data_IF_530983841279
#
_entry.id   IF_530983841279
#
_cell.length_a   1.000
_cell.length_b   1.000
_cell.length_c   1.000
_cell.angle_alpha   90.00
_cell.angle_beta   90.00
_cell.angle_gamma   90.00
#
_symmetry.space_group_name_H-M   'P 1'
#
loop_
_entity.id
_entity.type
_entity.pdbx_description
1 polymer ?
#
# COMPACT_ATOMS: atom_id res chain seq x y z
N UNK A 1 81.84 49.50 -10.31
CA UNK A 1 80.73 50.07 -11.28
C UNK A 1 80.69 48.71 -12.14
N UNK A 2 81.15 47.35 -12.06
CA UNK A 2 81.44 45.82 -12.30
C UNK A 2 80.46 45.62 -11.67
N UNK A 3 80.58 45.38 -10.31
CA UNK A 3 79.72 44.58 -10.15
C UNK A 3 77.98 44.89 -10.16
N UNK A 4 77.79 46.37 -10.66
CA UNK A 4 76.47 46.79 -10.26
C UNK A 4 76.10 46.37 -11.79
N UNK A 5 76.71 46.08 -12.89
CA UNK A 5 76.86 46.04 -14.09
C UNK A 5 75.69 44.27 -14.58
N UNK A 6 77.13 43.85 -13.69
CA UNK A 6 76.57 41.92 -13.07
C UNK A 6 75.59 41.78 -12.17
N UNK A 7 75.30 42.54 -11.62
CA UNK A 7 73.37 42.54 -10.50
C UNK A 7 72.58 42.96 -11.69
N UNK A 8 72.49 43.77 -12.51
CA UNK A 8 71.77 44.09 -13.08
C UNK A 8 71.22 43.09 -14.16
N UNK A 9 72.43 42.26 -14.66
CA UNK A 9 72.38 40.85 -15.78
C UNK A 9 71.55 39.82 -15.20
N UNK A 10 71.81 39.51 -13.65
CA UNK A 10 71.32 38.88 -13.13
C UNK A 10 69.64 38.91 -13.18
N UNK A 11 69.81 40.32 -12.51
CA UNK A 11 67.99 40.83 -12.36
C UNK A 11 67.26 40.43 -13.33
N UNK A 12 67.81 40.84 -14.64
CA UNK A 12 67.27 40.43 -15.99
C UNK A 12 66.68 39.32 -16.16
N UNK A 13 67.75 38.47 -15.99
CA UNK A 13 67.72 36.82 -16.19
C UNK A 13 66.98 36.20 -15.72
N UNK A 14 66.66 36.62 -14.13
CA UNK A 14 65.58 36.68 -13.37
C UNK A 14 64.02 36.48 -13.17
N UNK A 15 64.28 37.49 -14.39
CA UNK A 15 62.46 38.18 -14.92
C UNK A 15 62.07 37.21 -15.97
N UNK A 16 63.16 37.14 -16.56
CA UNK A 16 62.78 36.37 -17.95
C UNK A 16 62.36 34.80 -17.59
N UNK A 17 63.07 34.62 -16.65
CA UNK A 17 62.78 32.89 -16.11
C UNK A 17 61.73 32.94 -15.35
N UNK A 18 61.26 33.86 -14.58
CA UNK A 18 59.90 34.06 -13.66
C UNK A 18 58.66 34.12 -14.72
N UNK A 19 59.29 35.05 -16.10
CA UNK A 19 57.98 35.25 -16.72
C UNK A 19 57.29 33.76 -17.71
N UNK A 20 58.44 33.11 -18.28
CA UNK A 20 58.41 32.32 -19.30
C UNK A 20 57.32 30.88 -17.77
N UNK A 21 58.24 30.55 -16.36
CA UNK A 21 57.19 29.72 -15.56
C UNK A 21 55.53 30.70 -15.61
N UNK A 22 55.51 31.61 -15.29
CA UNK A 22 53.86 32.09 -15.76
C UNK A 22 53.30 31.70 -16.75
N UNK A 23 54.17 31.44 -17.97
CA UNK A 23 53.47 30.95 -18.95
C UNK A 23 53.23 30.00 -18.98
N UNK A 24 53.97 29.24 -18.78
CA UNK A 24 53.63 27.51 -18.55
C UNK A 24 52.17 27.45 -17.44
N UNK A 25 52.44 27.96 -16.61
CA UNK A 25 51.28 27.83 -15.18
C UNK A 25 49.84 28.19 -16.27
N UNK A 26 50.39 28.87 -17.06
CA UNK A 26 48.77 29.61 -17.54
C UNK A 26 48.40 28.50 -18.72
N UNK A 27 50.03 28.28 -19.07
CA UNK A 27 49.05 27.15 -20.33
C UNK A 27 48.47 25.75 -19.65
N UNK A 28 48.84 25.15 -18.31
CA UNK A 28 48.86 24.31 -17.73
C UNK A 28 47.08 24.38 -17.45
N UNK A 29 47.19 26.01 -17.20
CA UNK A 29 45.61 26.08 -15.86
C UNK A 29 44.56 26.08 -17.31
N UNK A 30 44.77 26.45 -18.44
CA UNK A 30 44.21 26.39 -19.66
C UNK A 30 43.63 25.20 -19.99
N UNK A 31 44.49 24.36 -20.21
CA UNK A 31 44.47 22.70 -20.48
C UNK A 31 43.58 22.35 -19.63
N UNK A 32 43.81 22.56 -17.87
CA UNK A 32 42.62 21.93 -16.89
C UNK A 32 41.56 22.45 -16.88
N UNK A 33 41.30 24.04 -17.72
CA UNK A 33 39.67 24.59 -17.69
C UNK A 33 39.17 24.08 -18.97
N UNK A 34 39.90 23.73 -20.14
CA UNK A 34 39.48 23.39 -21.20
C UNK A 34 39.15 21.28 -21.35
N UNK A 35 40.08 20.83 -20.49
CA UNK A 35 39.08 19.36 -20.31
C UNK A 35 38.22 19.60 -19.16
N UNK A 36 37.87 20.13 -17.84
CA UNK A 36 36.93 20.47 -17.59
C UNK A 36 35.73 20.14 -17.92
N UNK A 37 35.63 21.74 -18.77
CA UNK A 37 34.32 21.89 -19.86
C UNK A 37 33.99 21.02 -20.39
N UNK A 38 35.06 20.39 -21.01
CA UNK A 38 34.82 18.94 -22.14
C UNK A 38 34.41 18.00 -21.53
N UNK A 39 34.60 17.59 -20.05
CA UNK A 39 34.21 16.24 -19.14
C UNK A 39 32.83 16.83 -18.92
N UNK A 40 32.81 17.83 -18.35
CA UNK A 40 31.24 18.05 -17.86
C UNK A 40 30.20 18.74 -19.28
N UNK A 41 30.63 18.94 -20.59
CA UNK A 41 29.79 18.90 -21.53
C UNK A 41 29.49 17.23 -21.73
N UNK A 42 30.19 16.52 -22.14
CA UNK A 42 30.25 14.73 -22.35
C UNK A 42 29.46 14.36 -21.21
N UNK A 43 29.23 14.74 -19.32
CA UNK A 43 28.50 14.25 -18.80
C UNK A 43 26.79 14.47 -19.07
N UNK A 44 27.25 15.72 -19.45
CA UNK A 44 25.87 16.82 -19.77
C UNK A 44 25.08 16.20 -20.69
N UNK A 45 25.71 15.47 -21.65
CA UNK A 45 25.18 14.88 -22.84
C UNK A 45 25.19 13.28 -22.68
N UNK A 46 25.61 12.67 -22.14
CA UNK A 46 25.00 11.13 -21.40
C UNK A 46 23.52 11.22 -21.04
N UNK A 47 23.57 12.62 -19.78
CA UNK A 47 22.50 12.40 -18.93
C UNK A 47 21.35 12.30 -20.21
N UNK A 48 21.29 13.11 -20.79
CA UNK A 48 20.41 13.27 -21.65
C UNK A 48 19.86 12.35 -22.62
N UNK A 49 21.05 11.20 -22.86
CA UNK A 49 21.14 10.29 -23.45
C UNK A 49 20.29 9.26 -22.60
N UNK A 50 20.57 8.83 -21.84
CA UNK A 50 19.66 7.97 -20.87
C UNK A 50 18.80 8.42 -20.49
N UNK A 51 18.44 9.49 -20.29
CA UNK A 51 16.97 10.35 -19.89
C UNK A 51 15.86 10.02 -21.40
N UNK A 52 16.29 9.82 -22.22
CA UNK A 52 15.59 9.29 -23.78
C UNK A 52 16.01 7.62 -23.70
N UNK A 53 16.81 6.99 -23.35
CA UNK A 53 16.82 5.83 -23.31
C UNK A 53 15.69 5.30 -22.59
N UNK A 54 15.39 5.83 -21.12
CA UNK A 54 14.59 5.76 -20.32
C UNK A 54 13.39 6.10 -20.84
N UNK A 55 12.79 7.20 -21.34
CA UNK A 55 11.59 7.71 -21.76
C UNK A 55 11.31 6.47 -23.17
N UNK A 56 12.21 5.93 -24.27
CA UNK A 56 11.88 5.22 -24.80
C UNK A 56 11.51 3.59 -24.44
N UNK A 57 11.79 3.18 -23.42
CA UNK A 57 11.80 1.82 -22.54
C UNK A 57 10.25 1.98 -22.00
N UNK A 58 10.19 2.90 -21.26
CA UNK A 58 9.00 3.53 -20.66
C UNK A 58 7.74 3.73 -22.14
N UNK A 59 7.78 4.49 -22.81
CA UNK A 59 7.07 4.41 -24.26
C UNK A 59 6.80 3.01 -24.79
N UNK A 60 7.59 2.37 -24.77
CA UNK A 60 7.27 1.00 -25.59
C UNK A 60 6.76 0.05 -24.52
N UNK A 61 6.77 0.13 -23.07
CA UNK A 61 5.83 -0.55 -22.34
C UNK A 61 4.80 -0.61 -21.96
N UNK A 62 4.47 0.81 -21.96
CA UNK A 62 2.53 0.87 -22.50
C UNK A 62 2.60 1.32 -23.83
N UNK A 63 2.95 0.81 -24.79
CA UNK A 63 2.19 0.45 -26.31
C UNK A 63 2.14 -0.62 -26.47
N UNK A 64 3.05 -1.26 -25.88
CA UNK A 64 2.50 -3.28 -25.77
C UNK A 64 1.50 -3.44 -24.36
N UNK A 65 1.69 -2.32 -23.44
CA UNK A 65 -0.25 -2.90 -22.41
C UNK A 65 -0.99 -2.36 -23.38
N UNK A 66 -1.02 -1.27 -24.26
CA UNK A 66 -2.25 -0.71 -24.95
C UNK A 66 -2.88 -2.10 -25.84
N UNK A 67 -1.66 -2.63 -26.88
CA UNK A 67 -2.03 -3.89 -27.92
C UNK A 67 -2.50 -4.79 -26.66
N UNK A 68 -2.23 -5.22 -25.61
CA UNK A 68 -2.59 -6.32 -24.92
C UNK A 68 -4.38 -5.62 -24.25
N UNK A 69 -4.53 -4.99 -23.83
CA UNK A 69 -5.78 -4.13 -23.75
C UNK A 69 -6.86 -4.33 -24.72
N UNK A 70 -6.20 -3.75 -26.07
CA UNK A 70 -7.34 -3.94 -27.87
C UNK A 70 -7.75 -5.04 -27.77
N UNK A 71 -6.86 -6.68 -27.33
CA UNK A 71 -7.40 -7.44 -27.71
C UNK A 71 -8.40 -8.26 -26.56
N UNK A 72 -7.72 -7.85 -25.13
CA UNK A 72 -8.95 -7.63 -24.48
C UNK A 72 -10.54 -7.08 -24.34
N UNK A 73 -10.11 -6.14 -24.70
CA UNK A 73 -11.63 -5.30 -24.89
C UNK A 73 -12.19 -5.67 -26.28
N UNK A 74 -11.31 -6.53 -27.29
CA UNK A 74 -12.52 -6.81 -28.38
C UNK A 74 -13.10 -8.71 -27.57
N UNK A 75 -12.52 -8.97 -26.66
CA UNK A 75 -13.04 -10.54 -26.31
C UNK A 75 -14.20 -10.36 -25.19
N UNK A 76 -14.30 -9.05 -24.42
CA UNK A 76 -14.81 -8.60 -23.76
C UNK A 76 -16.41 -8.32 -24.88
N UNK A 77 -16.27 -7.77 -25.76
CA UNK A 77 -16.96 -7.03 -27.01
C UNK A 77 -18.12 -7.89 -27.44
N UNK A 78 -17.39 -9.54 -27.44
CA UNK A 78 -17.67 -10.70 -28.00
C UNK A 78 -18.75 -10.98 -26.80
N UNK A 79 -18.06 -11.30 -25.98
CA UNK A 79 -18.83 -11.59 -24.58
C UNK A 79 -20.15 -11.11 -24.22
N UNK A 80 -20.30 -9.86 -24.31
CA UNK A 80 -21.28 -8.86 -24.38
C UNK A 80 -22.36 -9.47 -25.53
N UNK A 81 -22.17 -10.20 -26.71
CA UNK A 81 -22.85 -10.46 -27.84
C UNK A 81 -23.57 -11.56 -27.26
N UNK A 82 -22.78 -12.37 -26.96
CA UNK A 82 -23.39 -13.63 -26.66
C UNK A 82 -24.07 -13.69 -24.99
N UNK A 83 -23.70 -12.80 -24.45
CA UNK A 83 -25.20 -12.24 -23.24
C UNK A 83 -26.40 -11.98 -23.51
N UNK A 84 -26.13 -10.92 -24.64
CA UNK A 84 -26.94 -10.30 -25.52
C UNK A 84 -28.60 -11.58 -26.09
N UNK A 85 -27.42 -12.03 -26.83
CA UNK A 85 -28.60 -13.62 -27.45
C UNK A 85 -28.57 -14.54 -26.40
N UNK A 86 -28.49 -14.59 -25.55
CA UNK A 86 -28.61 -15.31 -24.45
C UNK A 86 -29.80 -15.02 -23.40
N UNK A 87 -29.73 -13.73 -23.27
CA UNK A 87 -30.68 -12.86 -22.60
C UNK A 87 -32.43 -13.04 -22.99
N UNK A 88 -31.70 -12.92 -24.37
CA UNK A 88 -32.86 -12.75 -25.35
C UNK A 88 -33.95 -14.23 -25.71
N UNK A 89 -32.49 -15.23 -25.56
CA UNK A 89 -33.33 -16.29 -25.30
C UNK A 89 -34.09 -17.32 -24.26
N UNK A 90 -33.49 -16.57 -22.67
CA UNK A 90 -33.77 -16.55 -21.47
C UNK A 90 -35.30 -15.88 -21.57
N UNK A 91 -35.55 -14.59 -21.98
CA UNK A 91 -36.84 -13.81 -22.16
C UNK A 91 -38.29 -14.63 -23.01
N UNK A 92 -37.50 -15.62 -24.19
CA UNK A 92 -38.32 -16.14 -25.47
C UNK A 92 -38.73 -17.69 -24.38
N UNK A 93 -38.01 -18.28 -23.56
CA UNK A 93 -38.58 -19.29 -22.76
C UNK A 93 -39.12 -18.86 -21.42
N UNK A 94 -39.28 -17.59 -21.11
CA UNK A 94 -40.35 -17.68 -19.96
C UNK A 94 -41.46 -16.85 -20.50
N UNK A 95 -41.71 -16.73 -21.74
CA UNK A 95 -42.66 -16.43 -22.36
C UNK A 95 -43.21 -17.41 -22.73
N UNK A 96 -42.83 -18.73 -23.25
CA UNK A 96 -43.04 -19.82 -23.39
C UNK A 96 -43.52 -20.91 -22.91
N UNK A 97 -42.97 -20.60 -21.79
CA UNK A 97 -43.74 -21.22 -20.54
C UNK A 97 -44.92 -20.29 -19.51
N UNK A 98 -45.22 -19.08 -19.94
CA UNK A 98 -46.43 -18.58 -19.62
C UNK A 98 -47.49 -18.73 -20.06
N UNK A 99 -47.01 -18.79 -21.70
CA UNK A 99 -48.21 -19.70 -22.60
C UNK A 99 -48.45 -20.81 -22.05
N UNK A 100 -48.00 -21.72 -21.71
CA UNK A 100 -48.07 -22.85 -21.56
C UNK A 100 -48.94 -23.15 -20.14
N UNK A 101 -48.27 -22.47 -19.36
CA UNK A 101 -49.17 -22.04 -18.00
C UNK A 101 -50.65 -21.93 -18.50
N UNK A 102 -50.58 -21.04 -18.98
CA UNK A 102 -52.10 -20.13 -19.17
C UNK A 102 -52.94 -20.95 -20.06
N UNK A 103 -52.53 -21.86 -21.56
CA UNK A 103 -52.81 -23.04 -21.64
C UNK A 103 -53.58 -23.95 -20.80
N UNK A 104 -52.76 -24.46 -19.70
CA UNK A 104 -53.42 -25.56 -18.78
C UNK A 104 -54.23 -24.78 -18.02
N UNK A 105 -54.17 -23.65 -17.83
CA UNK A 105 -55.63 -23.22 -17.09
C UNK A 105 -56.69 -22.81 -17.85
N UNK A 106 -56.81 -22.60 -19.42
CA UNK A 106 -57.69 -22.51 -20.00
C UNK A 106 -58.33 -24.09 -20.53
N UNK A 107 -57.62 -25.25 -20.57
CA UNK A 107 -58.08 -26.75 -20.67
C UNK A 107 -58.55 -27.03 -19.53
N UNK A 108 -58.86 -26.21 -18.44
CA UNK A 108 -59.76 -26.58 -17.10
C UNK A 108 -60.86 -26.30 -17.12
N UNK A 109 -61.86 -26.25 -17.94
CA UNK A 109 -63.31 -26.62 -18.06
C UNK A 109 -63.81 -27.90 -17.61
N UNK A 110 -62.73 -28.86 -17.07
CA UNK A 110 -63.09 -29.99 -16.15
C UNK A 110 -63.52 -29.89 -14.49
N UNK A 111 -64.16 -30.69 -14.38
CA UNK A 111 -64.55 -31.00 -12.91
C UNK A 111 -63.18 -30.58 -11.78
N UNK A 112 -63.74 -29.93 -10.87
CA UNK A 112 -62.98 -29.97 -9.82
C UNK A 112 -61.93 -30.65 -8.94
N UNK A 113 -61.39 -31.43 -9.50
CA UNK A 113 -61.13 -32.75 -8.72
C UNK A 113 -59.45 -32.26 -9.55
N UNK A 114 -59.13 -32.29 -10.50
CA UNK A 114 -57.41 -31.89 -11.18
C UNK A 114 -56.85 -30.24 -10.50
N UNK A 115 -58.09 -30.00 -9.68
CA UNK A 115 -57.05 -28.53 -9.72
C UNK A 115 -56.30 -28.90 -8.05
N UNK A 116 -57.54 -29.93 -7.63
CA UNK A 116 -56.51 -29.99 -6.49
C UNK A 116 -55.40 -31.03 -6.28
N UNK A 117 -55.77 -31.97 -7.54
CA UNK A 117 -54.43 -32.80 -7.61
C UNK A 117 -53.21 -31.94 -7.77
N UNK A 118 -53.38 -31.21 -8.94
CA UNK A 118 -51.91 -30.29 -9.13
C UNK A 118 -51.63 -29.67 -7.91
N UNK A 119 -52.09 -28.62 -7.35
CA UNK A 119 -51.69 -28.45 -5.83
C UNK A 119 -51.12 -28.68 -5.27
N UNK A 120 -51.65 -30.64 -4.81
CA UNK A 120 -50.75 -30.90 -4.14
C UNK A 120 -49.66 -31.84 -5.04
N UNK A 121 -49.35 -31.90 -6.20
CA UNK A 121 -48.02 -32.26 -6.66
C UNK A 121 -47.46 -30.30 -6.72
N UNK A 122 -47.63 -29.13 -6.45
CA UNK A 122 -46.29 -28.62 -6.25
C UNK A 122 -46.29 -28.72 -5.02
N UNK A 123 -46.82 -28.79 -4.01
CA UNK A 123 -46.68 -28.81 -2.20
C UNK A 123 -46.05 -29.80 -1.88
N UNK A 124 -45.73 -31.17 -2.98
CA UNK A 124 -45.19 -32.47 -2.45
C UNK A 124 -43.58 -32.09 -3.24
N UNK A 125 -43.46 -31.62 -3.95
CA UNK A 125 -42.34 -31.32 -4.84
C UNK A 125 -41.62 -29.76 -3.71
N UNK A 126 -42.39 -28.95 -3.50
CA UNK A 126 -41.31 -28.34 -2.55
C UNK A 126 -41.20 -28.78 -1.29
N UNK A 127 -42.03 -29.42 -0.61
CA UNK A 127 -41.59 -30.67 0.33
C UNK A 127 -40.54 -31.11 0.25
N UNK A 128 -40.34 -31.79 -0.98
CA UNK A 128 -39.55 -32.87 -1.36
C UNK A 128 -37.73 -31.99 -1.96
N UNK A 129 -37.85 -30.88 -2.41
CA UNK A 129 -36.60 -30.15 -2.02
C UNK A 129 -36.27 -29.50 -0.69
N UNK A 130 -37.53 -29.30 -0.32
CA UNK A 130 -36.83 -29.18 1.67
C UNK A 130 -36.17 -30.11 1.91
N UNK A 131 -36.57 -31.50 2.18
CA UNK A 131 -35.96 -32.16 2.49
C UNK A 131 -34.94 -32.73 2.25
N UNK A 132 -34.48 -32.63 0.67
CA UNK A 132 -33.15 -32.71 0.44
C UNK A 132 -32.45 -31.42 0.41
N UNK A 133 -32.71 -30.26 0.71
CA UNK A 133 -31.57 -29.41 1.78
C UNK A 133 -31.45 -29.76 3.16
N UNK A 134 -32.17 -30.45 3.89
CA UNK A 134 -32.01 -30.50 5.44
C UNK A 134 -31.24 -32.02 4.98
N UNK A 135 -31.46 -33.24 4.23
CA UNK A 135 -30.55 -33.72 4.32
C UNK A 135 -29.04 -33.70 3.97
N UNK A 136 -28.72 -32.49 2.84
CA UNK A 136 -27.40 -32.14 2.59
C UNK A 136 -26.60 -31.22 3.90
N UNK A 137 -27.76 -30.62 4.75
CA UNK A 137 -27.08 -30.19 5.96
C UNK A 137 -27.20 -31.08 7.03
N UNK A 138 -27.72 -32.07 7.27
CA UNK A 138 -27.13 -32.88 8.43
C UNK A 138 -26.11 -33.78 7.53
N UNK A 139 -25.46 -33.98 6.09
CA UNK A 139 -24.60 -34.68 5.89
C UNK A 139 -23.24 -33.86 6.37
N UNK A 140 -23.66 -32.56 5.96
CA UNK A 140 -22.34 -31.54 6.23
C UNK A 140 -21.88 -31.41 7.71
N UNK A 141 -23.07 -31.71 9.05
CA UNK A 141 -22.95 -31.62 10.41
C UNK A 141 -22.39 -32.92 10.77
N UNK A 142 -22.60 -34.21 9.85
CA UNK A 142 -21.94 -35.62 10.51
C UNK A 142 -20.54 -35.59 10.03
N UNK A 143 -19.92 -35.02 8.75
CA UNK A 143 -18.77 -34.58 8.55
C UNK A 143 -18.32 -33.71 9.83
N UNK A 144 -18.80 -32.79 9.96
CA UNK A 144 -17.87 -32.31 10.98
C UNK A 144 -17.65 -32.44 12.70
N UNK A 145 -19.05 -33.44 12.98
CA UNK A 145 -18.50 -34.13 14.30
C UNK A 145 -17.50 -35.25 14.08
N UNK A 146 -17.26 -36.30 12.61
CA UNK A 146 -16.42 -36.93 12.98
C UNK A 146 -14.73 -36.29 12.98
N UNK A 147 -14.84 -34.95 11.90
CA UNK A 147 -13.25 -34.53 12.05
C UNK A 147 -13.15 -33.80 13.69
N UNK A 148 -14.32 -33.94 14.50
CA UNK A 148 -14.37 -33.09 15.45
C UNK A 148 -13.90 -34.61 16.11
N UNK A 149 -14.42 -35.87 16.09
CA UNK A 149 -13.86 -37.30 17.09
C UNK A 149 -12.59 -37.38 16.44
N UNK A 150 -12.64 -36.95 15.24
CA UNK A 150 -10.89 -37.54 14.73
C UNK A 150 -9.57 -36.89 15.70
N UNK A 151 -9.87 -35.39 16.43
CA UNK A 151 -8.93 -34.94 17.12
C UNK A 151 -8.92 -35.19 18.48
N UNK A 152 -9.60 -35.94 18.97
CA UNK A 152 -9.50 -36.56 20.41
C UNK A 152 -8.99 -37.50 20.63
N UNK A 153 -7.74 -37.50 20.72
CA UNK A 153 -6.75 -37.94 21.58
C UNK A 153 -5.28 -37.63 21.43
N UNK A 154 -5.04 -36.44 22.48
CA UNK A 154 -4.13 -36.30 23.80
C UNK A 154 -4.40 -36.25 24.86
N UNK A 155 -4.93 -36.82 26.10
CA UNK A 155 -4.77 -36.19 26.86
C UNK A 155 -4.03 -35.26 27.63
N UNK A 156 -4.38 -34.40 28.19
CA UNK A 156 -4.10 -33.93 29.53
C UNK A 156 -4.52 -32.91 30.40
N UNK A 157 -5.02 -33.14 31.40
CA UNK A 157 -6.17 -32.67 32.01
C UNK A 157 -5.58 -31.59 33.05
N UNK A 158 -6.74 -30.57 32.98
CA UNK A 158 -6.87 -29.07 33.55
C UNK A 158 -8.39 -28.53 33.56
N UNK A 159 -8.72 -27.93 34.72
CA UNK A 159 -10.40 -27.84 35.13
C UNK A 159 -10.57 -26.60 34.01
N UNK A 160 -11.86 -26.75 33.61
CA UNK A 160 -12.69 -25.38 33.60
C UNK A 160 -12.38 -24.33 34.30
N UNK A 161 -12.03 -23.04 34.18
CA UNK A 161 -12.43 -21.39 34.53
C UNK A 161 -12.30 -20.98 33.50
N UNK A 162 -13.71 -20.16 34.08
CA UNK A 162 -13.89 -18.74 32.35
C UNK A 162 -12.69 -17.94 32.66
N UNK A 163 -11.72 -17.82 31.36
CA UNK A 163 -10.83 -16.64 31.26
C UNK A 163 -11.65 -16.00 29.89
N UNK A 164 -11.92 -14.76 30.17
CA UNK A 164 -11.62 -13.49 30.53
C UNK A 164 -10.84 -13.38 28.94
N UNK A 165 -11.72 -11.67 28.51
CA UNK A 165 -10.89 -11.38 27.74
C UNK A 165 -9.36 -11.69 27.22
N UNK A 166 -9.68 -12.30 25.94
CA UNK A 166 -8.01 -11.92 25.42
C UNK A 166 -7.38 -10.56 25.63
N UNK A 167 -6.92 -10.54 26.79
CA UNK A 167 -6.01 -8.92 27.01
C UNK A 167 -5.27 -8.70 25.65
N UNK A 168 -5.58 -7.25 26.02
CA UNK A 168 -4.74 -6.28 24.52
C UNK A 168 -4.21 -6.33 25.03
N UNK A 169 -2.83 -6.98 25.73
CA UNK A 169 -1.27 -7.18 25.82
C UNK A 169 -0.62 -8.33 24.91
N UNK A 170 -1.43 -9.09 23.89
CA UNK A 170 -0.79 -9.86 23.39
C UNK A 170 0.12 -9.46 22.04
N UNK A 171 0.24 -8.43 22.05
CA UNK A 171 1.31 -7.41 20.95
C UNK A 171 2.45 -6.69 21.97
N UNK A 172 3.14 -7.71 22.78
CA UNK A 172 4.34 -7.36 23.50
C UNK A 172 5.41 -7.19 21.94
N UNK A 173 5.41 -5.89 21.16
CA UNK A 173 6.41 -6.31 20.62
C UNK A 173 7.87 -6.30 21.44
N UNK A 174 8.58 -7.34 21.17
CA UNK A 174 9.74 -7.18 22.34
C UNK A 174 10.46 -6.66 20.82
N UNK A 175 11.25 -5.19 21.12
CA UNK A 175 11.59 -4.48 20.66
C UNK A 175 12.44 -4.31 21.12
N UNK A 176 14.20 -4.72 20.32
CA UNK A 176 15.07 -4.70 20.78
C UNK A 176 15.44 -3.11 20.38
N UNK A 177 16.24 -2.23 21.24
CA UNK A 177 16.27 -0.90 21.52
C UNK A 177 17.40 -0.82 19.70
N UNK A 178 16.73 0.62 19.38
CA UNK A 178 17.34 1.17 17.92
C UNK A 178 18.40 1.33 17.72
N UNK A 179 19.43 0.84 16.65
CA UNK A 179 20.60 0.25 16.51
C UNK A 179 21.50 2.11 16.57
N UNK A 180 22.32 1.80 17.03
CA UNK A 180 23.12 3.88 17.22
C UNK A 180 23.40 4.26 15.83
N UNK A 181 22.97 3.51 14.76
CA UNK A 181 23.39 4.23 13.45
C UNK A 181 22.21 4.90 13.14
N UNK A 182 21.27 4.34 13.42
CA UNK A 182 19.96 5.46 13.46
C UNK A 182 19.87 6.50 14.02
N UNK A 183 20.69 7.00 15.23
CA UNK A 183 20.50 8.50 15.98
C UNK A 183 21.37 9.59 14.85
N UNK A 184 22.09 9.32 13.82
CA UNK A 184 22.35 10.38 13.45
C UNK A 184 22.17 11.24 12.09
N UNK A 185 20.80 10.91 11.93
CA UNK A 185 19.63 11.54 10.70
C UNK A 185 18.46 12.15 11.61
N UNK A 186 18.90 12.97 12.60
CA UNK A 186 17.72 13.21 13.64
C UNK A 186 16.33 13.53 12.57
N UNK A 187 16.46 14.68 11.93
CA UNK A 187 15.67 15.49 11.17
C UNK A 187 14.91 14.44 10.14
N UNK A 188 15.61 13.77 9.70
CA UNK A 188 14.67 12.79 8.69
C UNK A 188 14.09 11.85 9.24
N UNK A 189 14.24 11.58 10.98
CA UNK A 189 13.42 10.80 11.61
C UNK A 189 12.49 10.98 12.28
N UNK A 190 12.35 12.33 12.35
CA UNK A 190 11.19 13.18 12.80
C UNK A 190 10.34 13.68 11.87
N UNK A 191 10.76 13.76 10.30
CA UNK A 191 9.73 14.34 9.22
C UNK A 191 9.38 12.32 8.70
N UNK A 192 9.95 11.64 8.60
CA UNK A 192 9.31 10.15 8.62
C UNK A 192 8.26 9.94 9.97
N UNK A 193 8.27 9.78 11.05
CA UNK A 193 7.60 9.61 11.98
C UNK A 193 6.32 10.70 12.04
N UNK A 194 6.65 11.72 11.54
CA UNK A 194 5.41 12.90 11.36
C UNK A 194 4.48 12.45 10.18
N UNK A 195 5.01 11.55 9.03
CA UNK A 195 4.46 11.40 8.04
C UNK A 195 3.54 10.05 8.24
N UNK A 196 4.15 9.19 9.07
CA UNK A 196 3.45 8.12 9.60
C UNK A 196 2.40 8.43 10.22
N UNK A 197 2.58 9.25 11.52
CA UNK A 197 1.26 10.01 11.94
C UNK A 197 0.15 10.60 11.24
N UNK A 198 0.46 10.88 9.93
CA UNK A 198 -0.44 11.49 9.29
C UNK A 198 -1.06 10.94 8.61
N UNK A 199 -0.74 9.38 7.88
CA UNK A 199 -0.78 8.18 7.40
C UNK A 199 -2.04 6.97 8.09
N UNK A 200 -1.39 7.42 9.52
CA UNK A 200 -2.10 7.08 10.57
C UNK A 200 -3.81 7.22 10.89
N UNK A 201 -3.61 8.82 10.93
CA UNK A 201 -5.04 9.05 11.28
C UNK A 201 -5.93 8.73 10.09
N UNK A 202 -5.66 9.22 8.46
CA UNK A 202 -6.03 9.06 7.38
C UNK A 202 -6.85 7.61 7.72
N UNK A 203 -5.89 6.15 7.94
CA UNK A 203 -6.42 5.03 7.97
C UNK A 203 -7.33 4.98 8.85
N UNK A 204 -7.25 5.58 9.93
CA UNK A 204 -8.35 5.58 11.20
C UNK A 204 -9.63 6.31 10.60
N UNK A 205 -9.21 7.51 10.03
CA UNK A 205 -10.99 7.94 9.35
C UNK A 205 -11.52 7.27 8.32
N UNK A 206 -10.75 6.52 7.71
CA UNK A 206 -11.15 5.73 6.78
C UNK A 206 -11.75 4.29 7.32
N UNK A 207 -11.39 3.72 8.06
CA UNK A 207 -11.81 2.87 9.27
C UNK A 207 -12.91 3.24 9.47
N UNK A 208 -13.18 4.41 10.30
CA UNK A 208 -14.29 4.56 10.95
C UNK A 208 -15.61 4.91 10.24
N UNK A 209 -15.68 5.73 8.57
CA UNK A 209 -16.04 5.85 7.71
C UNK A 209 -16.76 4.89 7.22
N UNK A 210 -15.61 3.38 7.01
CA UNK A 210 -16.12 2.50 6.60
C UNK A 210 -17.20 1.48 7.76
N UNK A 211 -16.62 1.56 8.68
CA UNK A 211 -17.62 1.03 9.72
C UNK A 211 -18.84 2.10 9.90
N UNK A 212 -19.27 3.22 9.78
CA UNK A 212 -20.55 4.00 9.36
C UNK A 212 -21.56 3.09 8.47
N UNK A 213 -20.91 3.00 7.33
CA UNK A 213 -21.41 2.35 6.04
C UNK A 213 -21.69 0.88 6.13
N UNK A 214 -21.27 0.43 6.92
CA UNK A 214 -21.09 -1.06 6.98
C UNK A 214 -20.71 -2.08 8.27
N UNK A 215 -21.32 -1.79 9.34
CA UNK A 215 -20.97 -2.40 10.37
C UNK A 215 -20.69 -3.57 10.56
N UNK A 216 -21.57 -4.05 9.95
CA UNK A 216 -20.82 -5.72 10.04
C UNK A 216 -20.08 -6.27 8.76
N UNK A 217 -18.99 -5.72 8.39
CA UNK A 217 -18.16 -6.12 7.33
C UNK A 217 -17.21 -7.17 8.57
N UNK A 218 -16.90 -7.99 8.50
CA UNK A 218 -15.38 -8.81 8.86
C UNK A 218 -14.32 -8.35 9.07
N UNK A 219 -14.15 -7.52 8.16
CA UNK A 219 -12.35 -7.16 7.40
C UNK A 219 -12.18 -5.92 8.38
N UNK A 220 -13.39 -5.27 8.94
CA UNK A 220 -13.42 -3.76 9.99
C UNK A 220 -12.88 -4.27 11.13
N UNK A 221 -13.29 -5.54 11.74
CA UNK A 221 -12.19 -5.52 13.26
C UNK A 221 -10.96 -5.87 12.68
N UNK A 222 -10.40 -6.22 12.27
CA UNK A 222 -9.00 -6.60 11.25
C UNK A 222 -8.12 -5.42 11.30
N UNK A 223 -8.88 -4.62 9.92
CA UNK A 223 -8.59 -3.03 9.87
C UNK A 223 -8.10 -2.17 11.33
N UNK A 224 -8.92 -1.93 12.34
CA UNK A 224 -9.46 -1.65 13.91
C UNK A 224 -7.87 -2.05 14.77
N UNK A 225 -7.89 -3.68 14.38
CA UNK A 225 -6.55 -4.02 15.06
C UNK A 225 -5.38 -3.67 14.95
N UNK A 226 -4.71 -3.13 13.07
CA UNK A 226 -3.93 -3.26 12.88
C UNK A 226 -3.57 -1.62 12.99
N UNK A 227 -4.76 -0.27 12.76
CA UNK A 227 -4.54 1.15 12.90
C UNK A 227 -4.12 0.99 14.67
N UNK A 228 -4.67 0.58 15.23
CA UNK A 228 -4.16 0.64 16.55
C UNK A 228 -2.86 0.01 17.15
N UNK A 229 -2.36 -1.04 16.41
CA UNK A 229 -0.84 -1.57 16.75
C UNK A 229 0.08 -0.94 16.20
N UNK A 230 -0.19 0.50 14.60
CA UNK A 230 0.69 0.94 14.53
C UNK A 230 1.29 2.51 15.34
N UNK A 231 -0.26 2.82 16.23
CA UNK A 231 0.02 3.81 16.89
C UNK A 231 0.40 3.37 18.07
N UNK A 232 0.44 2.29 19.04
CA UNK A 232 1.27 1.79 19.99
C UNK A 232 2.77 1.78 19.14
N UNK A 233 3.01 1.07 18.09
CA UNK A 233 4.64 1.43 17.11
C UNK A 233 4.96 2.69 17.31
N UNK A 234 4.39 4.05 17.50
CA UNK A 234 4.63 4.93 16.49
C UNK A 234 4.59 5.98 18.13
N UNK A 235 3.92 5.72 19.27
CA UNK A 235 4.19 5.95 20.35
C UNK A 235 5.59 5.08 21.06
N UNK A 236 5.59 3.52 21.02
CA UNK A 236 6.97 3.26 21.84
C UNK A 236 8.63 3.91 20.98
N UNK A 237 8.22 4.11 19.55
CA UNK A 237 9.32 5.04 18.85
C UNK A 237 9.34 6.15 19.50
N UNK A 238 8.67 7.16 19.30
CA UNK A 238 8.42 8.81 20.20
C UNK A 238 8.68 8.36 21.59
N UNK A 239 8.86 7.52 22.41
CA UNK A 239 9.58 7.21 23.53
C UNK A 239 11.20 7.10 23.54
N UNK A 240 11.15 6.08 23.07
CA UNK A 240 12.47 5.52 22.62
C UNK A 240 14.09 6.20 21.77
N UNK A 241 12.95 7.12 21.36
CA UNK A 241 14.03 8.07 20.37
C UNK A 241 14.77 8.96 21.25
N UNK A 242 15.75 9.42 21.63
CA UNK A 242 15.89 10.43 22.51
C UNK A 242 16.50 12.11 22.02
N UNK A 243 15.46 12.08 20.86
CA UNK A 243 15.83 13.48 20.02
C UNK A 243 14.57 14.38 20.58
N UNK A 244 13.44 13.64 21.48
CA UNK A 244 12.53 13.97 21.91
C UNK A 244 12.35 15.26 23.70
N UNK A 245 13.46 15.01 23.56
CA UNK A 245 13.10 15.58 25.43
C UNK A 245 13.96 17.29 25.40
N UNK A 246 14.46 17.76 24.33
CA UNK A 246 15.01 19.15 24.79
C UNK A 246 14.44 20.06 23.56
N UNK A 247 13.38 20.48 24.00
CA UNK A 247 12.80 22.26 23.65
C UNK A 247 11.62 22.51 24.10
N UNK A 248 11.65 22.10 25.32
CA UNK A 248 10.08 23.31 25.84
C UNK A 248 9.90 23.21 26.97
N UNK A 249 11.00 23.61 27.91
CA UNK A 249 10.92 24.77 28.53
C UNK A 249 11.86 26.35 28.47
N UNK A 250 12.07 27.02 27.80
CA UNK A 250 12.35 28.45 27.79
C UNK A 250 11.52 28.97 29.09
N UNK A 251 11.81 28.77 30.15
CA UNK A 251 11.30 30.00 31.24
C UNK A 251 12.39 30.79 31.03
N UNK A 252 11.35 31.97 30.67
CA UNK A 252 11.71 33.24 30.76
C UNK A 252 12.47 33.66 31.89
N UNK A 253 13.53 33.85 31.89
CA UNK A 253 14.16 34.49 33.21
C UNK A 253 13.72 36.65 33.35
N UNK A 254 13.08 36.37 34.16
CA UNK A 254 13.12 37.26 34.66
C UNK A 254 13.53 38.53 35.63
N UNK A 255 14.46 38.98 34.72
CA UNK A 255 15.76 39.54 35.52
C UNK A 255 15.09 40.72 36.10
N UNK A 256 15.62 40.89 38.21
CA UNK A 256 15.70 41.87 38.92
C UNK A 256 16.50 42.88 38.97
N UNK A 257 15.73 43.71 38.67
CA UNK A 257 17.08 44.73 38.42
C UNK A 257 17.08 45.37 40.03
N UNK A 258 18.53 45.81 39.82
CA UNK A 258 19.25 46.28 40.77
C UNK A 258 18.61 47.30 41.80
N UNK A 259 18.40 47.39 42.98
CA UNK A 259 18.75 48.46 43.95
C UNK A 259 20.41 48.72 44.34
N UNK A 260 20.56 49.70 43.50
CA UNK A 260 21.97 51.01 43.57
C UNK A 260 21.02 51.75 44.39
N UNK A 261 21.56 52.14 46.11
CA UNK A 261 21.74 53.31 47.15
C UNK A 261 20.98 54.37 46.74
N UNK A 262 20.38 55.34 46.98
CA UNK A 262 20.68 56.37 47.84
C UNK A 262 19.78 56.25 49.28
#
# INVERSE_FOLDING_TARGET
>A
MEAAVEKCSVDKKCFETQKKELFLENDRLLELIISQDIVYTAIKSLEVIDDYEIMRKTYCKEYNRNLTLEVELTKMNELSKICSRLQNHCISLELKLQQNKERFQCNRSCSNLDALALNVFFVINDLKAMLQAKESSISKLRAHIETLKGKNVSNTNVPVTNASMIALGMFRLDLEPLSSRLKNNREAHDDYLQKTKEHTDTLRSIVEQARKLNPSDPYLEYACKFTICIQELIAYVSETCPSSQIISKKLVAVIPMNKTKK
#
